data_IF_981546019873
#
_entry.id   IF_981546019873
#
_cell.length_a   1.000
_cell.length_b   1.000
_cell.length_c   1.000
_cell.angle_alpha   90.00
_cell.angle_beta   90.00
_cell.angle_gamma   90.00
#
_symmetry.space_group_name_H-M   'P 1'
#
loop_
_entity.id
_entity.type
_entity.pdbx_description
1 polymer ?
#
# COMPACT_ATOMS: atom_id res chain seq x y z
N UNK A 1 -2.62 33.77 -4.79
CA UNK A 1 -2.88 32.48 -3.85
C UNK A 1 -3.91 31.27 -4.32
N UNK A 2 -4.73 31.58 -5.78
CA UNK A 2 -4.81 30.15 -6.50
C UNK A 2 -3.81 29.06 -6.96
N UNK A 3 -3.15 30.31 -8.13
CA UNK A 3 -2.04 29.60 -8.93
C UNK A 3 -1.04 28.92 -8.35
N UNK A 4 -0.87 28.88 -6.98
CA UNK A 4 0.36 28.01 -6.49
C UNK A 4 -0.22 26.63 -5.86
N UNK A 5 -1.82 26.70 -5.42
CA UNK A 5 -2.56 25.41 -5.31
C UNK A 5 -2.69 24.42 -6.78
N UNK A 6 -2.81 25.23 -7.89
CA UNK A 6 -3.32 25.15 -9.14
C UNK A 6 -1.60 23.65 -9.42
N UNK A 7 -0.97 24.94 -9.66
CA UNK A 7 0.72 24.28 -9.87
C UNK A 7 1.31 23.16 -9.02
N UNK A 8 1.08 23.61 -7.61
CA UNK A 8 1.02 22.40 -6.92
C UNK A 8 0.43 21.11 -6.91
N UNK A 9 -0.86 21.45 -7.37
CA UNK A 9 -1.47 20.28 -7.35
C UNK A 9 -1.48 19.71 -8.68
N UNK A 10 -0.91 20.42 -9.93
CA UNK A 10 -0.36 19.81 -11.36
C UNK A 10 0.56 18.93 -10.89
N UNK A 11 1.75 19.09 -10.11
CA UNK A 11 2.86 18.63 -10.23
C UNK A 11 2.48 17.12 -9.70
N UNK A 12 1.81 17.34 -8.36
CA UNK A 12 1.27 15.88 -7.18
C UNK A 12 0.36 15.03 -8.15
N UNK A 13 -0.25 15.33 -9.51
CA UNK A 13 -1.02 14.85 -9.66
C UNK A 13 -0.21 14.23 -11.43
N UNK A 14 1.03 14.77 -12.04
CA UNK A 14 1.99 14.31 -12.53
C UNK A 14 2.70 13.16 -11.88
N UNK A 15 3.21 13.28 -10.98
CA UNK A 15 3.19 12.33 -9.78
C UNK A 15 2.45 11.22 -9.64
N UNK A 16 1.36 11.28 -9.69
CA UNK A 16 0.18 10.51 -8.98
C UNK A 16 0.20 9.79 -10.29
N UNK A 17 0.23 10.06 -11.72
CA UNK A 17 0.19 9.31 -12.57
C UNK A 17 1.60 8.06 -12.65
N UNK A 18 2.46 8.81 -12.50
CA UNK A 18 3.77 7.93 -12.68
C UNK A 18 3.86 6.84 -11.54
N UNK A 19 3.75 7.06 -10.25
CA UNK A 19 3.41 6.00 -9.09
C UNK A 19 2.47 5.17 -9.49
N UNK A 20 1.38 6.04 -10.05
CA UNK A 20 0.17 4.32 -10.38
C UNK A 20 0.43 3.63 -11.58
N UNK A 21 1.18 4.09 -12.75
CA UNK A 21 2.07 2.85 -13.68
C UNK A 21 3.28 1.96 -12.76
N UNK A 22 3.48 2.37 -12.35
CA UNK A 22 4.95 1.53 -10.86
C UNK A 22 4.27 0.88 -10.15
N UNK A 23 5.06 -0.37 -9.90
CA UNK A 23 4.51 -1.67 -8.95
C UNK A 23 4.69 -1.04 -7.80
N UNK A 24 4.65 0.13 -7.04
CA UNK A 24 5.00 0.93 -5.89
C UNK A 24 4.03 0.34 -4.86
N UNK A 25 3.12 -0.62 -5.32
CA UNK A 25 1.67 -1.29 -4.02
C UNK A 25 1.15 -0.25 -3.36
N UNK A 26 1.00 -0.33 -2.11
CA UNK A 26 -0.05 1.05 -1.56
C UNK A 26 1.17 2.15 -1.05
N UNK A 27 2.26 2.40 -1.97
CA UNK A 27 3.23 3.80 -1.50
C UNK A 27 2.44 4.78 -2.74
N UNK A 28 1.95 4.44 -3.76
CA UNK A 28 1.45 5.20 -4.73
C UNK A 28 0.20 5.93 -4.16
N UNK A 29 -0.70 5.22 -2.88
CA UNK A 29 -1.60 5.97 -2.83
C UNK A 29 -1.40 7.66 -1.86
N UNK A 30 -0.07 7.61 -1.51
CA UNK A 30 0.42 8.88 -0.49
C UNK A 30 0.09 9.91 -1.58
N UNK A 31 0.88 10.13 -2.73
CA UNK A 31 0.90 11.00 -3.83
C UNK A 31 -0.55 11.55 -4.40
N UNK A 32 -1.50 10.25 -4.52
CA UNK A 32 -2.40 10.54 -5.17
C UNK A 32 -3.35 11.45 -4.00
N UNK A 33 -3.53 10.71 -2.51
CA UNK A 33 -4.20 11.44 -1.78
C UNK A 33 -4.10 13.05 -1.49
N UNK A 34 -2.48 13.11 -1.66
CA UNK A 34 -1.77 14.41 -1.39
C UNK A 34 -2.89 15.16 -2.60
N UNK A 35 -2.73 14.38 -3.78
CA UNK A 35 -3.08 15.54 -5.46
C UNK A 35 -4.95 15.64 -4.84
N UNK A 36 -5.61 14.30 -4.71
CA UNK A 36 -6.68 15.15 -4.42
C UNK A 36 -7.12 16.21 -3.30
N UNK A 37 -6.46 15.98 -2.10
CA UNK A 37 -6.49 17.30 -0.95
C UNK A 37 -6.35 18.33 -1.39
N UNK A 38 -5.41 18.81 -2.73
CA UNK A 38 -4.95 19.88 -3.52
C UNK A 38 -5.58 20.58 -4.27
N UNK A 39 -6.29 19.34 -5.11
CA UNK A 39 -7.00 19.54 -5.89
C UNK A 39 -8.34 20.11 -5.60
N UNK A 40 -8.97 19.44 -4.40
CA UNK A 40 -10.56 19.95 -3.84
C UNK A 40 -10.02 21.33 -3.43
N UNK A 41 -8.74 21.40 -1.96
CA UNK A 41 -8.35 22.31 -2.10
C UNK A 41 -8.73 23.68 -2.76
N UNK A 42 -8.38 23.37 -4.09
CA UNK A 42 -7.59 24.53 -5.23
C UNK A 42 -9.46 24.89 -5.87
N UNK A 43 -10.04 23.97 -5.76
CA UNK A 43 -11.67 23.80 -6.15
C UNK A 43 -12.28 24.93 -5.44
N UNK A 44 -12.66 24.11 -4.32
CA UNK A 44 -12.89 25.18 -3.19
C UNK A 44 -12.91 26.82 -3.54
N UNK A 45 -11.36 27.11 -3.28
CA UNK A 45 -11.00 28.14 -3.24
C UNK A 45 -11.48 29.27 -4.65
N UNK A 46 -11.59 28.22 -6.04
CA UNK A 46 -11.79 28.52 -7.47
C UNK A 46 -13.06 29.27 -7.79
N UNK A 47 -13.25 30.42 -8.25
CA UNK A 47 -14.71 30.66 -9.33
C UNK A 47 -15.26 30.48 -9.75
N UNK A 48 -16.57 30.37 -9.69
CA UNK A 48 -17.50 29.34 -10.57
C UNK A 48 -16.67 29.32 -12.29
N UNK A 49 -16.09 30.35 -12.81
CA UNK A 49 -15.94 30.33 -13.79
C UNK A 49 -14.45 29.85 -14.36
N UNK A 50 -13.65 29.29 -13.06
CA UNK A 50 -12.25 28.85 -13.17
C UNK A 50 -12.18 27.57 -12.57
N UNK A 51 -12.70 26.71 -12.40
CA UNK A 51 -13.03 26.02 -11.79
C UNK A 51 -12.89 24.93 -12.99
N UNK A 52 -12.48 24.77 -13.59
CA UNK A 52 -12.90 23.67 -14.71
C UNK A 52 -11.33 22.88 -14.51
N UNK A 53 -10.25 23.78 -14.36
CA UNK A 53 -9.17 23.28 -14.16
C UNK A 53 -8.73 21.93 -13.22
N UNK A 54 -9.28 22.44 -12.23
CA UNK A 54 -9.14 21.93 -10.69
C UNK A 54 -10.11 20.74 -10.70
N UNK A 55 -11.33 20.81 -11.28
CA UNK A 55 -12.01 19.67 -11.26
C UNK A 55 -11.61 18.70 -12.58
N UNK A 56 -10.91 18.97 -13.22
CA UNK A 56 -10.11 18.19 -14.01
C UNK A 56 -9.19 17.35 -13.47
N UNK A 57 -8.33 17.96 -12.80
CA UNK A 57 -7.53 17.66 -12.09
C UNK A 57 -7.63 16.54 -10.58
N UNK A 58 -8.72 16.75 -9.62
CA UNK A 58 -9.04 16.15 -8.74
C UNK A 58 -9.91 14.37 -9.52
N UNK A 59 -10.59 14.49 -11.27
CA UNK A 59 -11.39 13.65 -11.81
C UNK A 59 -9.65 12.38 -12.10
N UNK A 60 -8.95 13.41 -12.56
CA UNK A 60 -8.03 12.17 -13.23
C UNK A 60 -7.03 11.62 -11.90
N UNK A 61 -6.97 11.97 -10.38
CA UNK A 61 -6.40 11.63 -9.52
C UNK A 61 -7.46 10.48 -8.40
N UNK A 62 -8.15 11.12 -8.41
CA UNK A 62 -9.75 9.95 -8.83
C UNK A 62 -9.76 8.26 -9.48
N UNK A 63 -9.38 8.78 -10.74
CA UNK A 63 -9.19 7.60 -11.52
C UNK A 63 -8.03 6.72 -11.43
N UNK A 64 -7.14 7.47 -10.88
CA UNK A 64 -5.88 6.27 -10.56
C UNK A 64 -6.15 5.95 -9.66
N UNK A 65 -6.62 6.78 -8.02
CA UNK A 65 -6.70 5.97 -7.23
C UNK A 65 -7.36 4.56 -7.18
N UNK A 66 -8.52 4.72 -7.84
CA UNK A 66 -9.72 3.51 -8.34
C UNK A 66 -8.74 2.28 -9.25
N UNK A 67 -7.89 3.09 -9.91
CA UNK A 67 -6.73 2.06 -10.87
C UNK A 67 -5.71 1.33 -9.90
N UNK A 68 -5.09 1.83 -8.91
CA UNK A 68 -4.24 1.42 -7.82
C UNK A 68 -5.10 0.58 -7.17
N UNK A 69 -6.31 0.90 -6.21
CA UNK A 69 -7.76 0.19 -5.74
C UNK A 69 -7.41 -1.13 -6.35
N UNK A 70 -7.46 -0.86 -7.13
CA UNK A 70 -8.32 -1.84 -8.31
C UNK A 70 -7.26 -3.41 -8.36
N UNK A 71 -5.97 -2.50 -8.79
CA UNK A 71 -5.20 -3.44 -9.39
C UNK A 71 -4.49 -4.38 -7.96
N UNK A 72 -4.57 -3.34 -6.54
CA UNK A 72 -4.16 -4.26 -4.84
C UNK A 72 -5.74 -5.12 -4.70
N UNK A 73 -6.47 -4.98 -5.22
CA UNK A 73 -7.77 -5.87 -4.69
C UNK A 73 -8.26 -6.78 -5.84
N UNK A 74 -7.47 -6.45 -6.90
CA UNK A 74 -7.90 -7.62 -8.15
C UNK A 74 -6.21 -9.15 -7.73
N UNK A 75 -4.94 -7.95 -7.81
CA UNK A 75 -4.04 -8.85 -7.26
C UNK A 75 -4.42 -9.09 -5.86
N UNK A 76 -5.22 -9.84 -5.56
CA UNK A 76 -4.90 -10.61 -4.02
C UNK A 76 -3.13 -10.97 -3.77
N UNK A 77 -2.81 -9.91 -3.45
CA UNK A 77 -1.28 -11.14 -2.34
C UNK A 77 -2.30 -12.24 -2.00
N UNK A 78 -1.86 -13.26 -2.42
CA UNK A 78 -1.39 -13.95 -1.97
C UNK A 78 0.11 -13.65 -0.97
N UNK A 79 -0.43 -13.35 0.16
CA UNK A 79 0.68 -13.33 1.54
C UNK A 79 0.92 -14.79 0.73
N UNK A 80 2.08 -15.19 -0.07
CA UNK A 80 2.66 -16.12 -0.29
C UNK A 80 3.23 -16.55 1.43
N UNK A 81 2.21 -17.67 1.71
CA UNK A 81 2.57 -17.95 3.24
C UNK A 81 4.11 -18.61 3.00
N UNK A 82 5.12 -18.07 3.52
CA UNK A 82 6.08 -18.40 2.96
C UNK A 82 6.09 -19.79 3.61
N UNK A 83 5.73 -20.99 2.58
CA UNK A 83 5.56 -22.07 2.94
C UNK A 83 6.53 -22.70 3.63
N UNK A 84 7.63 -22.11 3.44
CA UNK A 84 8.93 -22.85 4.21
C UNK A 84 9.49 -22.29 5.58
N UNK A 85 8.46 -20.82 5.81
CA UNK A 85 8.37 -20.68 7.60
C UNK A 85 7.20 -20.62 7.84
N UNK A 86 6.23 -21.98 7.43
CA UNK A 86 5.36 -22.35 8.51
C UNK A 86 5.86 -23.95 8.37
N UNK A 87 6.87 -24.61 7.23
CA UNK A 87 7.50 -25.63 7.61
C UNK A 87 8.66 -25.29 8.67
N UNK A 88 9.40 -24.58 8.69
CA UNK A 88 10.33 -23.83 9.51
C UNK A 88 10.32 -24.06 10.84
N UNK A 89 8.62 -23.68 11.41
CA UNK A 89 8.06 -23.71 12.80
C UNK A 89 7.60 -25.45 12.88
N UNK A 90 6.88 -25.90 12.36
CA UNK A 90 6.63 -27.13 12.37
C UNK A 90 8.07 -27.60 12.45
N UNK A 91 8.88 -27.86 11.59
CA UNK A 91 10.37 -28.62 11.93
C UNK A 91 10.84 -28.07 13.34
N UNK A 92 11.04 -27.35 14.24
CA UNK A 92 11.19 -26.39 15.17
C UNK A 92 10.87 -27.31 16.14
N UNK A 93 9.13 -26.99 15.98
CA UNK A 93 8.36 -27.54 17.23
C UNK A 93 8.67 -29.07 17.22
N UNK A 94 8.78 -29.61 15.86
CA UNK A 94 9.08 -31.30 16.02
C UNK A 94 10.51 -31.45 16.54
N UNK A 95 11.24 -30.53 16.14
CA UNK A 95 12.77 -30.92 16.65
C UNK A 95 13.06 -30.53 18.48
N UNK A 96 12.09 -29.39 18.91
CA UNK A 96 12.24 -28.90 20.05
C UNK A 96 11.61 -30.42 21.15
N UNK A 97 10.35 -31.05 20.24
CA UNK A 97 9.38 -31.99 20.90
C UNK A 97 10.48 -33.10 21.49
N UNK A 98 11.41 -33.53 20.19
CA UNK A 98 11.86 -34.57 20.19
C UNK A 98 13.25 -34.52 21.56
N UNK A 99 13.82 -33.30 21.10
CA UNK A 99 14.86 -32.66 22.51
C UNK A 99 14.66 -33.23 23.90
N UNK A 100 13.45 -32.80 24.13
CA UNK A 100 12.42 -32.62 25.24
C UNK A 100 12.57 -34.19 25.57
N UNK A 101 11.74 -35.17 24.60
CA UNK A 101 11.88 -36.47 24.68
C UNK A 101 13.07 -37.55 25.01
N UNK A 102 13.93 -36.98 24.64
CA UNK A 102 15.45 -37.50 24.83
C UNK A 102 16.02 -37.03 25.81
N UNK A 103 15.42 -35.87 26.86
CA UNK A 103 15.96 -35.59 28.14
C UNK A 103 15.30 -35.95 28.73
N UNK A 104 13.67 -36.48 28.88
CA UNK A 104 13.02 -36.99 29.57
C UNK A 104 13.70 -38.35 30.09
N UNK A 105 13.52 -38.96 28.77
CA UNK A 105 14.14 -40.64 28.76
C UNK A 105 15.61 -40.83 29.12
N UNK A 106 16.49 -40.02 28.94
CA UNK A 106 18.00 -39.73 29.67
C UNK A 106 18.08 -39.67 31.38
N UNK A 107 16.93 -38.88 31.53
CA UNK A 107 16.67 -38.76 32.85
C UNK A 107 16.01 -39.76 33.73
N UNK A 108 15.22 -40.69 33.14
CA UNK A 108 14.23 -41.84 33.75
C UNK A 108 15.22 -42.93 33.65
N UNK A 109 16.49 -42.68 32.72
CA UNK A 109 17.06 -44.16 33.01
C UNK A 109 18.47 -43.81 34.27
N UNK A 110 18.72 -43.04 34.44
CA UNK A 110 19.28 -42.77 35.61
C UNK A 110 18.53 -42.75 37.15
N UNK A 111 17.50 -42.95 37.22
CA UNK A 111 16.65 -43.63 38.69
C UNK A 111 16.82 -45.17 38.65
#
# INVERSE_FOLDING_TARGET
>A
MRKTFIILASVFTLLSVVFSVLPLGTIAVLPIAIALLLSFLALQKSDADSKKLPKILLLIAAICLVAVIGKQLLVKEEVAKDAQFEQTIEKSKEEDKKELEELENLEGDLE
#
